data_IF_137226579321
#
_entry.id   IF_137226579321
#
_cell.length_a   1.000
_cell.length_b   1.000
_cell.length_c   1.000
_cell.angle_alpha   90.00
_cell.angle_beta   90.00
_cell.angle_gamma   90.00
#
_symmetry.space_group_name_H-M   'P 1'
#
loop_
_entity.id
_entity.type
_entity.pdbx_description
1 polymer ?
#
# COMPACT_ATOMS: atom_id res chain seq x y z
N UNK A 1 17.17 21.37 2.86
CA UNK A 1 17.36 22.62 1.86
C UNK A 1 16.94 22.66 1.05
N UNK A 2 16.86 23.66 0.26
CA UNK A 2 16.71 23.97 -1.53
C UNK A 2 17.73 22.87 -2.55
N UNK A 3 19.02 23.29 -1.49
CA UNK A 3 20.15 23.04 -1.71
C UNK A 3 20.01 21.59 -2.18
N UNK A 4 19.96 20.76 -0.81
CA UNK A 4 19.93 19.27 -0.86
C UNK A 4 18.91 18.25 -1.54
N UNK A 5 17.74 19.18 -1.96
CA UNK A 5 16.43 18.92 -2.97
C UNK A 5 17.40 18.74 -4.61
N UNK A 6 18.16 20.03 -4.84
CA UNK A 6 19.23 19.97 -6.03
C UNK A 6 19.83 19.17 -6.00
N UNK A 7 20.62 18.25 -5.14
CA UNK A 7 21.78 17.35 -4.89
C UNK A 7 21.26 16.10 -5.80
N UNK A 8 19.43 15.70 -4.79
CA UNK A 8 19.47 14.31 -4.72
C UNK A 8 18.88 14.65 -6.29
N UNK A 9 17.98 15.63 -6.48
CA UNK A 9 17.24 15.50 -8.33
C UNK A 9 18.64 15.33 -9.31
N UNK A 10 19.72 15.95 -8.95
CA UNK A 10 20.88 15.55 -10.03
C UNK A 10 21.22 14.33 -10.30
N UNK A 11 21.68 14.16 -8.85
CA UNK A 11 22.07 12.22 -8.20
C UNK A 11 21.52 11.54 -9.04
N UNK A 12 19.95 11.35 -8.86
CA UNK A 12 18.88 10.54 -9.50
C UNK A 12 18.72 10.76 -10.83
N UNK A 13 19.23 12.58 -11.62
CA UNK A 13 19.06 12.52 -12.79
C UNK A 13 20.40 12.19 -13.90
N UNK A 14 22.21 12.22 -12.92
CA UNK A 14 22.57 11.97 -14.00
C UNK A 14 22.90 10.27 -13.76
N UNK A 15 22.71 9.34 -12.38
CA UNK A 15 22.98 8.32 -12.38
C UNK A 15 22.02 7.52 -12.78
N UNK A 16 21.00 8.00 -12.91
CA UNK A 16 19.55 7.23 -13.53
C UNK A 16 18.59 7.73 -14.42
N UNK A 17 19.27 7.59 -15.84
CA UNK A 17 19.10 8.22 -17.10
C UNK A 17 16.61 7.80 -17.39
N UNK A 18 16.95 6.49 -16.79
CA UNK A 18 15.59 5.91 -16.33
C UNK A 18 14.07 6.56 -15.59
N UNK A 19 14.70 7.31 -14.99
CA UNK A 19 13.48 7.86 -13.64
C UNK A 19 13.74 9.37 -13.84
N UNK A 20 12.63 9.76 -14.06
CA UNK A 20 11.55 11.25 -13.61
C UNK A 20 11.80 11.42 -12.17
N UNK A 21 12.23 12.71 -11.98
CA UNK A 21 12.01 13.06 -10.40
C UNK A 21 11.19 14.59 -10.26
N UNK A 22 10.60 14.92 -9.18
CA UNK A 22 9.49 15.99 -9.08
C UNK A 22 9.27 16.26 -7.22
N UNK A 23 9.64 17.26 -7.35
CA UNK A 23 8.96 18.14 -5.66
C UNK A 23 7.92 18.59 -5.93
N UNK A 24 6.95 17.80 -4.52
CA UNK A 24 5.67 18.46 -4.22
C UNK A 24 5.80 19.38 -2.73
N UNK A 25 5.44 20.56 -2.88
CA UNK A 25 5.52 21.31 -1.70
C UNK A 25 4.37 21.51 -0.96
N UNK A 26 4.22 21.23 0.69
CA UNK A 26 3.53 21.24 1.41
C UNK A 26 2.49 20.23 1.44
N UNK A 27 3.11 19.47 1.52
CA UNK A 27 2.65 17.95 1.51
C UNK A 27 1.59 17.96 3.41
N UNK A 28 1.08 17.70 3.34
CA UNK A 28 0.51 17.42 4.89
C UNK A 28 1.33 16.44 5.58
N UNK A 29 1.79 16.78 6.57
CA UNK A 29 2.02 15.48 7.40
C UNK A 29 0.36 14.94 7.72
N UNK A 30 -0.12 13.89 7.38
CA UNK A 30 -0.74 13.21 8.18
C UNK A 30 -0.22 12.89 9.42
N UNK A 31 -0.39 13.93 10.42
CA UNK A 31 -0.28 13.49 11.70
C UNK A 31 -1.17 12.40 12.27
N UNK A 32 -0.31 11.09 12.00
CA UNK A 32 -0.92 9.60 12.19
C UNK A 32 -1.31 9.99 14.45
N UNK A 33 -2.81 10.05 14.24
CA UNK A 33 -3.23 10.80 15.46
C UNK A 33 -2.48 10.13 16.81
N UNK A 34 -2.02 10.92 17.58
CA UNK A 34 -1.57 10.50 18.47
C UNK A 34 -2.02 11.31 19.81
N UNK A 35 -3.00 12.42 19.05
CA UNK A 35 -3.59 13.78 20.22
C UNK A 35 -5.06 13.15 20.70
N UNK A 36 -5.31 11.55 21.25
CA UNK A 36 -6.17 10.98 21.69
C UNK A 36 -6.19 10.44 23.03
N UNK A 37 -5.31 11.17 24.03
CA UNK A 37 -4.98 11.06 25.43
C UNK A 37 -5.33 12.38 26.46
N UNK A 38 -6.58 12.75 26.07
CA UNK A 38 -6.95 14.05 26.85
C UNK A 38 -8.25 13.09 28.01
N UNK A 39 -8.03 12.73 28.78
CA UNK A 39 -8.90 12.51 30.22
C UNK A 39 -9.25 11.30 30.43
N UNK A 40 -8.85 10.40 30.78
CA UNK A 40 -9.22 9.60 32.08
C UNK A 40 -8.66 9.72 33.31
N UNK A 41 -9.72 10.32 34.02
CA UNK A 41 -9.34 10.84 35.38
C UNK A 41 -9.53 9.40 35.95
N UNK A 42 -8.26 8.86 36.89
CA UNK A 42 -7.74 8.19 37.97
C UNK A 42 -9.40 7.62 39.65
N UNK A 43 -9.61 6.79 39.05
CA UNK A 43 -11.00 6.45 40.52
C UNK A 43 -10.10 6.95 41.99
N UNK A 44 -11.10 7.73 42.25
CA UNK A 44 -10.50 8.24 43.52
C UNK A 44 -10.75 7.35 44.88
N UNK A 45 -9.60 6.80 45.07
CA UNK A 45 -9.62 6.08 46.40
C UNK A 45 -9.97 6.78 47.43
N UNK A 46 -10.89 6.56 48.55
CA UNK A 46 -11.32 7.05 49.21
C UNK A 46 -10.54 6.62 50.68
N UNK A 47 -9.41 8.03 51.25
CA UNK A 47 -9.06 7.60 52.43
C UNK A 47 -8.48 9.19 52.96
N UNK A 48 -9.35 9.35 54.33
CA UNK A 48 -9.78 10.27 54.69
C UNK A 48 -8.28 10.73 55.64
N UNK A 49 -8.21 11.75 54.88
CA UNK A 49 -7.14 12.72 56.70
C UNK A 49 -7.03 14.26 56.09
N UNK A 50 -7.29 15.49 56.33
CA UNK A 50 -6.56 16.34 56.97
C UNK A 50 -6.04 17.70 56.26
N UNK A 51 -6.97 18.74 56.15
CA UNK A 51 -6.56 19.96 56.34
C UNK A 51 -5.24 20.92 55.90
N UNK A 52 -4.89 21.22 54.58
CA UNK A 52 -4.50 22.45 55.01
C UNK A 52 -3.93 23.49 53.30
N UNK A 53 -4.56 24.41 53.34
CA UNK A 53 -4.15 26.12 52.60
C UNK A 53 -3.72 26.04 51.17
N UNK A 54 -4.04 26.95 50.59
CA UNK A 54 -3.67 28.21 49.96
C UNK A 54 -2.52 28.07 48.74
N UNK A 55 -2.74 28.14 47.41
CA UNK A 55 -2.44 29.56 47.07
C UNK A 55 -2.62 29.27 45.29
N UNK A 56 -3.10 30.80 44.81
CA UNK A 56 -3.80 31.13 43.74
C UNK A 56 -2.51 30.97 42.68
N UNK A 57 -2.46 30.99 41.80
CA UNK A 57 -1.46 30.90 40.42
C UNK A 57 -2.56 31.01 39.25
N UNK A 58 -3.14 32.01 38.40
CA UNK A 58 -3.45 32.21 37.36
C UNK A 58 -2.09 31.93 36.06
N UNK A 59 -1.96 30.98 35.93
CA UNK A 59 -1.10 30.80 34.47
C UNK A 59 -1.76 31.04 33.02
N UNK A 60 -1.54 32.04 32.71
CA UNK A 60 -1.67 32.52 31.19
C UNK A 60 -1.87 31.97 30.23
N UNK A 61 -2.74 30.95 29.41
CA UNK A 61 -2.85 30.38 28.31
C UNK A 61 -2.02 30.94 27.29
N UNK A 62 -0.88 30.44 27.06
CA UNK A 62 0.54 30.80 26.28
C UNK A 62 -0.30 30.14 24.63
N UNK A 63 -0.65 30.61 23.76
CA UNK A 63 -0.79 30.32 22.41
C UNK A 63 -0.02 29.51 21.70
N UNK A 64 1.14 28.06 22.01
CA UNK A 64 1.61 27.91 21.30
C UNK A 64 0.96 27.72 20.02
N UNK A 65 1.16 28.47 19.34
CA UNK A 65 1.19 28.17 17.46
C UNK A 65 2.25 27.17 17.28
N UNK A 66 1.82 26.12 17.10
CA UNK A 66 2.16 25.00 16.84
C UNK A 66 2.88 25.12 15.15
N UNK A 67 3.78 25.81 14.88
CA UNK A 67 4.41 25.68 13.65
C UNK A 67 4.50 24.49 12.84
N UNK A 68 3.46 24.28 12.03
CA UNK A 68 3.29 23.51 10.96
C UNK A 68 4.75 23.04 10.07
N UNK A 69 4.53 21.57 10.73
CA UNK A 69 6.34 21.12 10.19
C UNK A 69 5.65 21.07 8.76
N UNK A 70 5.68 21.76 8.03
CA UNK A 70 6.08 21.72 6.20
C UNK A 70 6.54 20.44 6.06
N UNK A 71 6.55 19.01 5.29
CA UNK A 71 7.01 18.27 4.48
C UNK A 71 7.17 18.49 3.31
N UNK A 72 8.39 18.44 2.46
CA UNK A 72 9.02 18.37 1.48
C UNK A 72 8.47 16.84 0.56
N UNK A 73 8.23 16.35 -0.02
CA UNK A 73 8.16 15.07 -0.25
C UNK A 73 9.17 14.52 -2.04
N UNK A 74 9.71 14.06 -2.37
CA UNK A 74 10.10 13.74 -3.76
C UNK A 74 9.77 12.85 -4.46
N UNK A 75 9.05 13.12 -5.24
CA UNK A 75 7.99 12.07 -6.57
C UNK A 75 9.37 11.40 -7.21
N UNK A 76 9.71 9.98 -7.44
CA UNK A 76 10.31 9.51 -8.01
C UNK A 76 9.77 9.01 -9.08
N UNK A 77 9.39 8.73 -10.48
CA UNK A 77 8.58 7.62 -11.66
C UNK A 77 9.65 7.66 -12.68
N UNK A 78 9.30 6.58 -13.57
CA UNK A 78 9.88 6.10 -14.45
C UNK A 78 9.94 7.10 -15.65
N UNK A 79 10.78 7.10 -16.54
CA UNK A 79 11.21 8.64 -17.43
C UNK A 79 9.97 7.70 -18.53
N UNK A 80 9.44 8.88 -19.35
CA UNK A 80 8.46 8.71 -20.17
C UNK A 80 8.65 7.77 -21.64
N UNK A 81 9.97 7.65 -21.56
CA UNK A 81 10.62 6.78 -22.72
C UNK A 81 10.79 5.23 -22.12
N UNK A 82 11.21 5.18 -21.05
CA UNK A 82 11.07 3.70 -20.46
C UNK A 82 9.41 3.13 -20.68
N UNK A 83 9.00 3.84 -20.19
CA UNK A 83 7.34 3.80 -20.54
C UNK A 83 6.85 2.96 -21.84
N UNK A 84 7.37 4.02 -22.33
CA UNK A 84 7.06 4.14 -24.47
C UNK A 84 7.76 2.72 -24.73
N UNK A 85 9.12 2.20 -24.12
CA UNK A 85 9.73 1.02 -24.69
C UNK A 85 9.04 -0.21 -23.83
N UNK A 86 8.41 -0.11 -22.97
CA UNK A 86 7.66 -1.51 -21.87
C UNK A 86 6.28 -1.49 -23.21
N UNK A 87 6.05 -0.55 -23.39
CA UNK A 87 4.74 -0.69 -23.71
C UNK A 87 4.86 -1.66 -25.16
N UNK A 88 6.02 -1.10 -25.93
CA UNK A 88 6.28 -1.28 -27.79
C UNK A 88 6.49 -2.82 -27.38
N UNK A 89 7.08 -3.50 -26.50
CA UNK A 89 7.22 -4.79 -26.14
C UNK A 89 6.31 -5.29 -26.02
N UNK A 90 5.40 -5.32 -25.33
CA UNK A 90 3.91 -5.69 -25.17
C UNK A 90 3.32 -5.65 -26.76
N UNK A 91 2.71 -4.63 -26.97
CA UNK A 91 2.55 -4.65 -28.54
C UNK A 91 3.21 -5.75 -29.55
N UNK A 92 4.21 -5.81 -29.41
CA UNK A 92 5.12 -7.12 -29.85
C UNK A 92 4.67 -8.44 -30.15
N UNK A 93 4.27 -8.88 -28.72
CA UNK A 93 3.89 -10.19 -27.96
C UNK A 93 2.16 -10.05 -29.06
N UNK A 94 1.67 -9.22 -28.36
CA UNK A 94 -0.22 -9.57 -29.04
C UNK A 94 -0.05 -9.32 -30.48
N UNK A 95 1.18 -9.00 -31.59
CA UNK A 95 1.23 -9.06 -32.85
C UNK A 95 2.03 -10.24 -33.66
N UNK A 96 2.37 -11.33 -32.90
CA UNK A 96 3.12 -12.53 -33.60
C UNK A 96 1.90 -13.14 -33.35
N UNK A 97 1.13 -13.12 -35.04
CA UNK A 97 0.74 -14.40 -35.13
C UNK A 97 1.12 -15.91 -34.47
N UNK A 98 0.52 -16.53 -34.32
CA UNK A 98 1.26 -18.09 -33.75
C UNK A 98 0.83 -18.83 -35.55
N UNK A 99 1.21 -18.47 -36.23
CA UNK A 99 1.49 -19.14 -37.47
C UNK A 99 2.62 -20.30 -37.09
N UNK A 100 2.62 -21.16 -36.87
CA UNK A 100 2.94 -22.13 -36.69
C UNK A 100 2.74 -23.35 -36.60
N UNK A 101 1.53 -24.59 -36.59
CA UNK A 101 0.97 -25.59 -36.99
C UNK A 101 -0.12 -25.41 -37.11
N UNK A 102 -0.80 -25.05 -38.06
CA UNK A 102 -2.15 -25.57 -38.45
C UNK A 102 -1.74 -27.02 -39.40
N UNK A 103 -2.05 -28.13 -38.95
CA UNK A 103 -1.98 -29.14 -39.45
C UNK A 103 -2.83 -30.28 -38.79
N UNK A 104 -3.58 -30.46 -38.49
CA UNK A 104 -4.48 -31.64 -37.92
C UNK A 104 -5.04 -31.22 -36.82
N UNK A 105 -6.30 -31.02 -36.67
CA UNK A 105 -7.51 -31.67 -35.78
C UNK A 105 -8.85 -31.15 -36.40
N UNK A 106 -9.65 -31.32 -37.07
CA UNK A 106 -11.04 -31.22 -37.77
C UNK A 106 -12.03 -31.47 -36.48
N UNK A 107 -12.88 -30.49 -36.04
CA UNK A 107 -14.21 -31.43 -35.49
C UNK A 107 -13.86 -31.78 -33.67
N UNK A 108 -14.89 -31.03 -32.95
CA UNK A 108 -16.19 -31.04 -32.48
C UNK A 108 -16.34 -29.70 -31.89
N UNK A 109 -17.30 -28.86 -32.91
CA UNK A 109 -18.50 -28.13 -31.94
C UNK A 109 -19.17 -28.47 -31.15
N UNK A 110 -18.52 -28.88 -29.87
CA UNK A 110 -18.95 -27.97 -28.44
C UNK A 110 -18.94 -26.81 -27.59
N UNK A 111 -19.35 -25.92 -28.48
CA UNK A 111 -19.71 -24.39 -27.92
C UNK A 111 -19.75 -24.58 -26.58
N UNK A 112 -18.64 -24.76 -25.67
CA UNK A 112 -18.61 -24.53 -24.16
C UNK A 112 -19.34 -23.43 -23.99
N UNK A 113 -20.24 -22.97 -23.34
CA UNK A 113 -20.01 -21.55 -22.42
C UNK A 113 -18.91 -21.57 -21.88
N UNK A 114 -17.72 -20.86 -22.50
CA UNK A 114 -16.62 -20.57 -21.63
C UNK A 114 -17.17 -20.40 -20.54
N UNK A 115 -17.18 -20.89 -19.28
CA UNK A 115 -17.47 -20.51 -18.14
C UNK A 115 -16.41 -19.44 -17.93
N UNK A 116 -16.62 -18.22 -18.13
CA UNK A 116 -15.83 -16.72 -18.10
C UNK A 116 -15.10 -16.86 -17.29
N UNK A 117 -13.69 -16.89 -16.95
CA UNK A 117 -12.93 -17.48 -16.03
C UNK A 117 -13.17 -15.93 -15.48
N UNK A 118 -13.51 -15.32 -14.47
CA UNK A 118 -13.95 -13.98 -14.12
C UNK A 118 -12.26 -13.97 -13.39
N UNK A 119 -11.69 -12.92 -13.29
CA UNK A 119 -10.55 -12.88 -12.11
C UNK A 119 -11.13 -11.21 -11.66
N UNK A 120 -10.56 -11.60 -10.22
CA UNK A 120 -11.01 -10.23 -9.77
C UNK A 120 -9.47 -9.78 -9.58
N UNK A 121 -9.24 -8.64 -9.92
CA UNK A 121 -8.53 -7.23 -9.82
C UNK A 121 -8.58 -6.75 -8.48
N UNK A 122 -8.13 -6.18 -7.91
CA UNK A 122 -7.88 -5.60 -6.54
C UNK A 122 -6.66 -4.84 -6.27
N UNK A 123 -6.49 -4.28 -5.27
CA UNK A 123 -5.33 -3.29 -4.76
C UNK A 123 -4.75 -3.74 -3.52
N UNK A 124 -3.75 -4.25 -3.22
CA UNK A 124 -2.93 -5.19 -1.96
C UNK A 124 -2.22 -3.65 -1.76
N UNK A 125 -2.49 -3.47 -0.45
CA UNK A 125 -2.22 -2.73 0.47
C UNK A 125 -1.29 -3.26 1.59
N UNK A 126 -0.09 -3.15 1.73
CA UNK A 126 0.99 -3.82 3.04
C UNK A 126 1.63 -2.79 3.45
N UNK A 127 1.81 -3.16 4.99
CA UNK A 127 2.31 -2.46 5.75
C UNK A 127 3.28 -3.06 6.67
N UNK A 128 4.93 -2.80 6.21
CA UNK A 128 5.89 -3.27 6.81
C UNK A 128 6.09 -4.84 6.80
N UNK A 129 5.67 -5.42 5.51
CA UNK A 129 4.98 -7.11 5.80
C UNK A 129 5.64 -7.54 4.50
N UNK A 130 6.62 -8.41 4.60
CA UNK A 130 7.90 -9.18 3.77
C UNK A 130 6.40 -9.99 2.66
N UNK A 131 7.00 -9.52 1.57
CA UNK A 131 6.01 -10.07 0.07
C UNK A 131 5.26 -11.21 0.21
N UNK A 132 6.04 -12.39 0.37
CA UNK A 132 5.34 -13.71 0.43
C UNK A 132 4.80 -13.85 2.07
N UNK A 133 5.14 -13.41 3.08
CA UNK A 133 3.91 -13.14 3.79
C UNK A 133 2.59 -12.38 3.55
N UNK A 134 2.56 -11.78 3.45
CA UNK A 134 1.14 -10.95 2.62
C UNK A 134 0.58 -11.71 1.89
N UNK A 135 1.44 -13.24 1.02
CA UNK A 135 0.80 -13.20 -0.35
C UNK A 135 0.03 -14.34 0.60
N UNK A 136 0.90 -15.11 1.32
CA UNK A 136 0.47 -15.91 2.53
C UNK A 136 -0.71 -15.99 3.57
N UNK A 137 -1.00 -14.45 3.70
CA UNK A 137 -2.06 -14.40 4.95
C UNK A 137 -3.30 -13.93 4.23
N UNK A 138 -3.22 -13.49 2.70
CA UNK A 138 -3.87 -12.90 1.76
C UNK A 138 -5.02 -14.64 1.18
N UNK A 139 -3.66 -16.17 1.02
CA UNK A 139 -3.98 -17.30 0.64
C UNK A 139 -5.32 -17.83 1.34
N UNK A 140 -4.38 -17.71 3.09
CA UNK A 140 -5.20 -18.37 4.65
C UNK A 140 -6.23 -17.67 4.29
N UNK A 141 -6.32 -16.39 4.19
CA UNK A 141 -7.83 -15.56 4.39
C UNK A 141 -9.33 -16.12 3.65
N UNK A 142 -8.68 -16.61 2.31
CA UNK A 142 -10.01 -16.90 0.82
C UNK A 142 -9.55 -18.60 1.07
N UNK A 143 -10.58 -19.08 1.42
CA UNK A 143 -10.89 -20.25 1.78
C UNK A 143 -10.60 -21.05 0.38
N UNK A 144 -9.76 -22.29 0.08
CA UNK A 144 -9.69 -23.05 -1.39
C UNK A 144 -8.94 -21.99 -2.34
N UNK A 145 -8.25 -21.31 -2.19
CA UNK A 145 -7.33 -20.53 -3.45
C UNK A 145 -6.13 -20.92 -3.14
N UNK A 146 -5.44 -21.12 -4.51
CA UNK A 146 -4.24 -21.97 -4.68
C UNK A 146 -3.33 -20.79 -4.67
N UNK A 147 -1.72 -20.74 -3.74
CA UNK A 147 -1.03 -19.55 -4.27
C UNK A 147 -0.92 -19.11 -5.73
N UNK A 148 -0.92 -19.87 -6.74
CA UNK A 148 -0.64 -19.72 -7.91
C UNK A 148 -2.04 -18.93 -8.55
N UNK A 149 -2.78 -19.08 -7.78
CA UNK A 149 -4.60 -18.70 -7.97
C UNK A 149 -3.97 -16.47 -8.50
N UNK A 150 -3.26 -16.22 -7.50
CA UNK A 150 -2.91 -15.03 -7.01
C UNK A 150 -1.98 -14.46 -7.99
N UNK A 151 -2.70 -13.76 -9.04
CA UNK A 151 -1.86 -13.05 -10.04
C UNK A 151 -0.87 -11.52 -9.52
N UNK A 152 0.29 -11.27 -9.57
CA UNK A 152 0.75 -9.85 -8.97
C UNK A 152 1.91 -9.48 -10.40
N UNK A 153 2.13 -8.41 -10.34
CA UNK A 153 3.14 -7.65 -11.22
C UNK A 153 4.58 -7.72 -10.88
N UNK A 154 5.04 -7.64 -9.54
CA UNK A 154 6.55 -7.82 -9.11
C UNK A 154 6.46 -8.32 -7.68
N UNK A 155 7.40 -7.82 -6.93
CA UNK A 155 7.49 -7.57 -5.34
C UNK A 155 7.79 -6.54 -5.08
N UNK A 156 7.33 -5.97 -3.46
CA UNK A 156 7.34 -4.49 -3.43
C UNK A 156 8.51 -4.86 -1.63
N UNK A 157 8.66 -3.38 -1.52
CA UNK A 157 9.76 -3.58 -0.42
C UNK A 157 9.29 -3.79 1.16
N UNK A 158 9.98 -4.63 1.82
CA UNK A 158 9.28 -4.88 3.00
C UNK A 158 9.01 -3.29 3.98
N UNK A 159 10.44 -2.51 4.20
CA UNK A 159 10.09 -1.77 5.17
C UNK A 159 9.81 -0.35 4.47
N UNK A 160 8.09 -0.46 3.96
CA UNK A 160 7.18 0.54 3.49
C UNK A 160 6.18 0.15 3.42
N UNK A 161 5.21 1.18 2.95
CA UNK A 161 3.83 1.15 3.20
C UNK A 161 3.46 0.90 1.40
N UNK A 162 2.95 -0.31 0.80
CA UNK A 162 3.05 -0.47 -0.46
C UNK A 162 1.97 -0.89 -0.91
N UNK A 163 1.04 0.14 -2.06
CA UNK A 163 0.10 -0.55 -2.88
C UNK A 163 0.38 -1.30 -4.25
N UNK A 164 -0.41 -2.43 -4.48
CA UNK A 164 0.01 -2.96 -6.14
C UNK A 164 -1.19 -3.37 -6.39
N UNK A 165 -1.30 -3.27 -7.84
CA UNK A 165 -2.36 -4.30 -8.26
C UNK A 165 -2.26 -5.87 -8.01
N UNK A 166 -3.13 -6.91 -7.99
CA UNK A 166 -3.34 -8.56 -7.92
C UNK A 166 -4.49 -8.63 -8.43
N UNK A 167 -4.20 -9.86 -8.76
CA UNK A 167 -5.40 -10.41 -9.42
C UNK A 167 -6.17 -11.56 -8.65
N UNK A 168 -7.19 -12.37 -8.44
CA UNK A 168 -7.51 -13.58 -7.67
C UNK A 168 -8.48 -14.33 -8.92
N UNK A 169 -7.82 -15.70 -8.95
CA UNK A 169 -8.37 -16.20 -10.49
C UNK A 169 -10.20 -17.12 -9.69
N UNK A 170 -10.81 -16.44 -10.94
CA UNK A 170 -12.21 -17.58 -10.58
C UNK A 170 -12.92 -17.44 -9.01
N UNK A 171 -12.49 -15.83 -8.29
CA UNK A 171 -12.82 -14.92 -7.34
C UNK A 171 -13.88 -13.99 -7.82
N UNK A 172 -14.89 -14.27 -7.15
CA UNK A 172 -15.78 -13.01 -7.06
C UNK A 172 -15.26 -11.35 -6.05
N UNK A 173 -15.28 -10.54 -6.68
CA UNK A 173 -15.33 -9.47 -6.19
C UNK A 173 -16.00 -8.86 -4.65
N UNK A 174 -17.29 -9.67 -4.59
CA UNK A 174 -18.14 -9.81 -3.42
C UNK A 174 -17.56 -10.53 -2.30
N UNK A 175 -17.10 -11.79 -2.80
CA UNK A 175 -16.24 -12.87 -1.64
C UNK A 175 -15.25 -12.18 -1.09
N UNK A 176 -14.35 -11.64 -1.57
CA UNK A 176 -12.66 -11.13 -1.68
C UNK A 176 -13.35 -9.51 -0.78
N UNK A 177 -14.02 -8.69 -1.12
CA UNK A 177 -14.78 -7.76 0.01
C UNK A 177 -15.25 -8.53 1.38
N UNK A 178 -15.93 -9.43 1.70
CA UNK A 178 -16.36 -10.01 2.82
C UNK A 178 -15.27 -10.59 3.54
N UNK A 179 -13.99 -11.12 2.91
CA UNK A 179 -13.21 -11.37 3.76
C UNK A 179 -12.18 -10.53 4.02
N UNK A 180 -12.16 -9.07 2.76
CA UNK A 180 -11.14 -8.07 3.74
C UNK A 180 -12.02 -7.53 4.46
N UNK A 181 -13.03 -7.58 5.18
CA UNK A 181 -14.07 -7.21 5.86
C UNK A 181 -13.78 -8.02 7.27
N UNK A 182 -13.96 -9.28 7.22
CA UNK A 182 -13.26 -10.25 8.03
C UNK A 182 -12.21 -10.16 8.51
N UNK A 183 -11.03 -10.05 7.62
CA UNK A 183 -9.37 -9.36 8.00
C UNK A 183 -9.86 -8.35 8.91
N UNK A 184 -9.93 -7.05 8.59
CA UNK A 184 -10.11 -5.97 9.15
C UNK A 184 -10.97 -5.77 10.74
N UNK A 185 -12.04 -6.82 10.71
CA UNK A 185 -12.60 -6.52 12.51
C UNK A 185 -11.73 -7.84 13.20
N UNK A 186 -10.62 -8.83 12.22
CA UNK A 186 -9.54 -9.42 13.58
C UNK A 186 -8.55 -8.48 13.91
N UNK A 187 -8.08 -7.84 13.06
CA UNK A 187 -7.08 -6.86 13.71
C UNK A 187 -7.86 -6.11 14.28
N UNK A 188 -8.88 -5.43 14.77
CA UNK A 188 -9.15 -4.46 15.83
C UNK A 188 -9.44 -5.16 17.62
N UNK A 189 -9.47 -6.66 17.21
CA UNK A 189 -9.79 -7.36 18.53
C UNK A 189 -8.16 -7.73 19.45
N UNK A 190 -7.49 -7.40 18.27
CA UNK A 190 -5.53 -8.02 18.50
C UNK A 190 -5.05 -6.68 19.10
N UNK A 191 -5.63 -5.59 20.39
CA UNK A 191 -5.02 -4.68 20.86
C UNK A 191 -3.84 -5.52 21.86
N UNK A 192 -2.83 -5.35 21.74
CA UNK A 192 -1.76 -6.14 22.97
C UNK A 192 -2.15 -5.12 24.43
N UNK A 193 -2.09 -6.22 25.00
CA UNK A 193 -2.68 -6.20 26.70
C UNK A 193 -1.85 -4.70 26.91
N UNK A 194 -0.32 -4.32 26.74
CA UNK A 194 0.52 -3.23 27.09
C UNK A 194 -0.51 -1.06 26.38
N UNK A 195 -1.57 -1.70 25.80
CA UNK A 195 -2.33 -0.78 25.54
C UNK A 195 -1.56 0.23 24.37
N UNK A 196 -0.01 -0.52 23.57
CA UNK A 196 0.70 -0.13 22.44
C UNK A 196 -0.48 -0.77 21.58
N UNK A 197 -1.18 0.38 20.66
CA UNK A 197 -1.72 -0.51 19.16
C UNK A 197 -0.94 -0.59 18.57
N UNK A 198 -0.19 -1.87 18.79
CA UNK A 198 0.53 -2.40 17.62
C UNK A 198 0.29 -2.48 16.48
N UNK A 199 1.46 -1.59 15.29
CA UNK A 199 1.06 -2.15 14.10
C UNK A 199 0.93 -3.34 13.40
N UNK A 200 0.48 -4.56 14.07
CA UNK A 200 0.44 -5.55 13.44
C UNK A 200 0.72 -5.52 11.93
N UNK A 201 1.71 -6.29 11.14
CA UNK A 201 1.68 -6.77 10.11
C UNK A 201 -0.12 -6.87 8.93
N UNK A 202 0.01 -5.64 8.86
CA UNK A 202 -1.24 -5.41 8.16
C UNK A 202 -1.42 -5.35 6.68
N UNK A 203 -2.12 -6.49 5.94
CA UNK A 203 -2.76 -6.39 4.74
C UNK A 203 -4.10 -5.89 4.55
N UNK A 204 -4.32 -5.46 3.47
CA UNK A 204 -5.51 -4.70 3.44
C UNK A 204 -6.45 -4.80 1.61
N UNK A 205 -6.90 -5.69 1.35
CA UNK A 205 -7.51 -5.08 0.17
C UNK A 205 -8.62 -4.30 -0.02
N UNK A 206 -8.68 -4.18 -1.59
CA UNK A 206 -10.04 -2.68 -2.15
C UNK A 206 -9.61 -2.82 -3.54
N UNK A 207 -11.01 -1.52 -3.63
CA UNK A 207 -11.06 -1.08 -5.33
C UNK A 207 -11.31 -2.91 -5.98
N UNK A 208 -12.41 -3.07 -6.14
CA UNK A 208 -12.51 -4.56 -6.62
C UNK A 208 -13.03 -4.43 -7.89
N UNK A 209 -12.59 -4.80 -9.28
CA UNK A 209 -13.19 -5.14 -10.27
C UNK A 209 -13.49 -6.63 -10.87
N UNK A 210 -14.17 -6.93 -11.68
CA UNK A 210 -13.86 -7.88 -12.86
C UNK A 210 -13.24 -8.27 -13.85
N UNK A 211 -12.44 -8.92 -14.08
CA UNK A 211 -11.61 -8.86 -15.45
C UNK A 211 -11.29 -9.85 -16.04
N UNK A 212 -10.87 -10.10 -17.20
CA UNK A 212 -10.71 -11.19 -18.13
C UNK A 212 -9.03 -11.55 -18.26
N UNK A 213 -8.33 -10.76 -17.78
CA UNK A 213 -6.84 -10.90 -17.61
C UNK A 213 -6.17 -11.47 -16.61
N UNK A 214 -4.97 -12.15 -16.31
CA UNK A 214 -4.51 -12.33 -14.69
C UNK A 214 -3.12 -11.58 -15.13
N UNK A 215 -2.90 -10.72 -13.77
CA UNK A 215 -1.45 -10.47 -13.69
C UNK A 215 -0.17 -11.53 -13.53
N UNK A 216 0.98 -11.18 -14.62
CA UNK A 216 1.99 -11.60 -14.64
C UNK A 216 2.72 -11.19 -14.19
N UNK A 217 4.29 -11.54 -13.64
CA UNK A 217 5.67 -11.43 -12.80
C UNK A 217 5.78 -10.17 -14.05
N UNK A 218 6.24 -9.19 -14.19
CA UNK A 218 6.56 -8.10 -14.59
C UNK A 218 5.60 -7.36 -15.65
N UNK A 219 4.38 -7.25 -15.32
CA UNK A 219 3.44 -6.96 -16.16
C UNK A 219 3.06 -5.28 -15.51
N UNK A 220 4.23 -4.97 -14.39
CA UNK A 220 4.18 -3.11 -14.29
C UNK A 220 5.00 -2.87 -15.05
N UNK A 221 4.25 -1.81 -15.53
CA UNK A 221 4.94 -0.18 -16.15
C UNK A 221 6.07 0.29 -15.54
N UNK A 222 5.69 0.34 -13.97
CA UNK A 222 7.05 1.49 -12.76
C UNK A 222 6.32 1.26 -11.45
N UNK A 223 6.55 2.05 -10.76
CA UNK A 223 6.29 2.08 -9.06
C UNK A 223 6.38 3.41 -9.42
N UNK A 224 5.85 4.03 -8.36
CA UNK A 224 5.83 5.33 -7.78
C UNK A 224 6.15 5.56 -6.40
N UNK A 225 6.97 6.34 -6.13
CA UNK A 225 7.47 6.26 -4.73
C UNK A 225 7.12 8.03 -4.36
N UNK A 226 6.73 7.67 -2.44
CA UNK A 226 6.53 8.66 -1.82
C UNK A 226 7.77 8.63 -0.68
N UNK A 227 8.45 9.22 -0.92
CA UNK A 227 9.81 9.38 0.69
C UNK A 227 9.63 10.40 0.84
N UNK A 228 9.96 10.36 2.46
CA UNK A 228 9.97 11.32 3.39
C UNK A 228 11.47 11.10 4.18
N UNK A 229 12.29 12.38 4.20
CA UNK A 229 13.68 11.96 4.82
C UNK A 229 13.51 13.12 6.05
N UNK A 230 14.32 12.52 7.15
CA UNK A 230 14.01 13.07 8.21
C UNK A 230 15.35 13.64 8.59
N UNK A 231 15.66 14.59 9.36
CA UNK A 231 17.00 14.34 10.15
C UNK A 231 18.61 14.80 9.18
N UNK A 232 17.80 15.48 8.11
CA UNK A 232 19.31 16.01 7.23
C UNK A 232 19.63 16.81 8.15
N UNK A 233 20.92 16.66 8.88
CA UNK A 233 22.12 17.56 9.37
C UNK A 233 22.91 18.16 8.34
N UNK A 234 22.78 19.72 8.62
CA UNK A 234 23.98 20.46 7.26
C UNK A 234 25.29 20.73 7.93
#
# INVERSE_FOLDING_TARGET
SKEDRRSVHNLISTKCRDFETSTRSNVPLQSNGNDDVKGQSLPKDNGDTTETNKKDESKSAADTKSAAVTTTAIVVRWSQHIQRMVQRKRKRLEQQPFEKNQQQKQQTDKKSKDKNSSNTLCILKKYQTEHLTAINQLHTSMHNIRMSDIGLAGIKDMCAITYQFCTIRNISPKFVQRVNDKMKRHHHHQKDEDGSSGKSNMIQVGNFANVDFSLNQGDLLGNVFEIVIRDVQR
#
